data_IF_745559322674
#
_entry.id   IF_745559322674
#
_cell.length_a   1.000
_cell.length_b   1.000
_cell.length_c   1.000
_cell.angle_alpha   90.00
_cell.angle_beta   90.00
_cell.angle_gamma   90.00
#
_symmetry.space_group_name_H-M   'P 1'
#
loop_
_entity.id
_entity.type
_entity.pdbx_description
1 polymer ?
#
# COMPACT_ATOMS: atom_id res chain seq x y z
N UNK A 1 7.74 -21.13 -12.34
CA UNK A 1 7.29 -19.86 -12.45
C UNK A 1 6.91 -19.69 -10.61
N UNK A 2 7.35 -19.61 -9.68
CA UNK A 2 6.51 -20.55 -8.35
C UNK A 2 7.09 -18.70 -7.52
N UNK A 3 7.86 -17.69 -8.04
CA UNK A 3 8.26 -17.01 -6.86
C UNK A 3 8.16 -15.43 -7.42
N UNK A 4 6.84 -15.33 -7.80
CA UNK A 4 5.71 -14.16 -7.93
C UNK A 4 5.35 -13.02 -6.68
N UNK A 5 4.68 -13.67 -5.82
CA UNK A 5 4.34 -13.03 -4.12
C UNK A 5 5.23 -12.89 -3.70
N UNK A 6 6.57 -13.09 -3.38
CA UNK A 6 7.22 -12.75 -2.78
C UNK A 6 7.78 -11.88 -2.75
N UNK A 7 8.55 -12.31 -4.47
CA UNK A 7 9.32 -11.02 -5.55
C UNK A 7 8.38 -9.52 -5.02
N UNK A 8 7.37 -9.35 -5.43
CA UNK A 8 6.26 -8.34 -5.46
C UNK A 8 6.54 -7.32 -4.10
N UNK A 9 6.20 -8.42 -3.03
CA UNK A 9 6.01 -8.06 -1.53
C UNK A 9 7.05 -7.25 -1.19
N UNK A 10 8.90 -8.11 -1.71
CA UNK A 10 9.69 -7.20 -1.06
C UNK A 10 10.27 -6.05 -2.17
N UNK A 11 9.59 -5.94 -2.87
CA UNK A 11 9.49 -4.60 -4.06
C UNK A 11 8.49 -3.73 -3.56
N UNK A 12 7.15 -4.25 -3.47
CA UNK A 12 6.21 -3.06 -2.73
C UNK A 12 6.17 -2.30 -1.80
N UNK A 13 5.90 -3.63 -0.88
CA UNK A 13 6.00 -2.79 0.36
C UNK A 13 7.31 -3.68 1.72
N UNK A 14 8.34 -3.65 1.19
CA UNK A 14 9.51 -3.32 1.25
C UNK A 14 10.27 -2.34 1.06
N UNK A 15 10.13 -1.60 0.09
CA UNK A 15 10.70 -0.95 -0.50
C UNK A 15 9.97 0.14 0.64
N UNK A 16 8.66 0.60 0.92
CA UNK A 16 7.80 1.02 1.74
C UNK A 16 8.41 1.33 3.03
N UNK A 17 8.65 0.28 3.80
CA UNK A 17 9.09 0.35 5.01
C UNK A 17 10.61 0.68 4.65
N UNK A 18 11.69 0.76 4.03
CA UNK A 18 12.57 1.31 3.65
C UNK A 18 12.57 2.86 3.91
N UNK A 19 12.06 3.57 3.09
CA UNK A 19 11.64 5.24 3.03
C UNK A 19 10.83 5.23 3.94
N UNK A 20 9.83 4.87 4.78
CA UNK A 20 9.41 5.37 5.98
C UNK A 20 10.32 5.32 6.99
N UNK A 21 11.07 4.38 7.20
CA UNK A 21 12.59 4.51 8.32
C UNK A 21 13.68 5.68 7.97
N UNK A 22 13.72 5.62 6.56
CA UNK A 22 14.73 6.22 6.46
C UNK A 22 13.90 8.36 6.07
N UNK A 23 12.91 8.30 6.66
CA UNK A 23 12.16 9.58 6.75
C UNK A 23 12.03 9.81 8.31
N UNK A 24 11.67 9.00 9.02
CA UNK A 24 12.12 9.29 10.40
C UNK A 24 13.19 9.78 10.82
N UNK A 25 14.34 9.61 10.03
CA UNK A 25 16.06 9.98 10.26
C UNK A 25 16.03 11.50 9.93
N UNK A 26 15.09 11.86 8.56
CA UNK A 26 15.03 13.44 8.25
C UNK A 26 14.49 14.24 8.32
N UNK A 27 14.53 15.71 8.19
CA UNK A 27 13.73 17.17 8.37
C UNK A 27 12.77 17.16 7.43
N UNK A 28 11.97 15.77 6.85
CA UNK A 28 10.81 16.22 6.14
C UNK A 28 9.72 16.14 6.93
N UNK A 29 8.68 16.90 6.75
CA UNK A 29 7.37 17.17 7.26
C UNK A 29 6.70 15.93 6.70
N UNK A 30 6.36 15.99 5.27
CA UNK A 30 4.93 15.93 4.54
C UNK A 30 5.71 14.18 3.67
N UNK A 31 4.31 13.75 3.67
CA UNK A 31 4.88 12.54 2.94
C UNK A 31 3.38 12.03 2.19
N UNK A 32 3.71 11.43 1.22
CA UNK A 32 2.63 11.49 -0.03
C UNK A 32 2.83 10.04 -0.66
N UNK A 33 2.07 9.10 -0.11
CA UNK A 33 1.92 7.68 -0.36
C UNK A 33 0.80 7.48 -1.68
N UNK A 34 1.33 6.77 -2.74
CA UNK A 34 0.34 6.26 -3.99
C UNK A 34 0.06 4.93 -3.96
N UNK A 35 -1.28 5.37 -3.28
CA UNK A 35 -1.75 3.77 -3.49
C UNK A 35 -2.56 3.68 -4.79
N UNK A 36 -3.50 2.63 -4.95
CA UNK A 36 -4.23 2.17 -5.86
C UNK A 36 -5.91 1.95 -5.76
N UNK A 37 -6.78 1.99 -6.80
CA UNK A 37 -7.40 1.47 -7.31
C UNK A 37 -8.28 -0.28 -6.51
N UNK A 38 -6.86 -0.94 -6.98
CA UNK A 38 -6.63 -2.02 -6.61
C UNK A 38 -7.11 -2.73 -5.25
N UNK A 39 -7.00 -1.51 -4.65
CA UNK A 39 -6.80 -2.16 -2.94
C UNK A 39 -8.59 -2.88 -3.16
N UNK A 40 -9.46 -1.86 -4.10
CA UNK A 40 -11.05 -2.88 -3.44
C UNK A 40 -11.43 -3.68 -4.25
N UNK A 41 -10.83 -4.25 -4.84
CA UNK A 41 -10.67 -5.33 -5.85
C UNK A 41 -11.63 -5.25 -7.02
N UNK A 42 -12.80 -6.32 -7.04
CA UNK A 42 -14.20 -6.36 -7.99
C UNK A 42 -15.46 -5.57 -6.93
N UNK A 43 -15.49 -4.65 -7.23
CA UNK A 43 -16.93 -3.94 -6.17
C UNK A 43 -17.98 -3.61 -7.40
N UNK A 44 -19.02 -4.52 -6.90
CA UNK A 44 -20.35 -4.11 -7.87
C UNK A 44 -21.18 -2.85 -7.85
N UNK A 45 -20.80 -2.28 -6.78
CA UNK A 45 -21.16 -0.91 -6.11
C UNK A 45 -20.17 0.33 -6.89
N UNK A 46 -20.89 1.46 -7.33
CA UNK A 46 -20.25 1.99 -7.90
C UNK A 46 -21.02 4.06 -7.45
N UNK A 47 -20.26 5.32 -7.63
CA UNK A 47 -18.74 4.98 -7.17
C UNK A 47 -18.72 4.80 -6.03
N UNK A 48 -17.50 4.08 -6.36
CA UNK A 48 -16.54 3.42 -5.12
C UNK A 48 -16.09 5.03 -4.91
N UNK A 49 -15.63 4.23 -3.03
CA UNK A 49 -15.43 5.95 -2.12
C UNK A 49 -14.33 5.12 -1.22
N UNK A 50 -13.78 5.79 -1.11
CA UNK A 50 -12.51 5.48 -0.02
C UNK A 50 -12.77 4.88 1.51
N UNK A 51 -14.53 5.09 1.93
CA UNK A 51 -14.91 4.18 2.68
C UNK A 51 -14.58 3.05 2.99
N UNK A 52 -14.97 1.87 1.52
CA UNK A 52 -14.97 1.06 1.35
C UNK A 52 -13.98 -0.05 2.01
N UNK A 53 -14.37 -1.12 2.39
CA UNK A 53 -13.45 -1.92 2.95
C UNK A 53 -12.95 -2.76 1.98
N UNK A 54 -11.24 -2.92 2.31
CA UNK A 54 -10.15 -3.30 0.84
C UNK A 54 -10.94 -4.81 0.87
N UNK A 55 -10.74 -5.12 -0.51
CA UNK A 55 -10.98 -6.20 -0.65
C UNK A 55 -10.56 -7.03 -2.23
N UNK A 56 -9.15 -6.47 -1.75
CA UNK A 56 -8.06 -7.03 -2.84
C UNK A 56 -8.02 -8.34 -3.69
N UNK A 57 -8.03 -8.56 -4.83
CA UNK A 57 -8.02 -9.87 -5.94
C UNK A 57 -6.45 -10.29 -6.16
N UNK A 58 -5.29 -9.60 -6.12
CA UNK A 58 -3.90 -9.96 -6.01
C UNK A 58 -3.13 -9.88 -4.88
N UNK A 59 -1.78 -10.58 -5.02
CA UNK A 59 -1.04 -9.99 -4.07
C UNK A 59 -0.64 -8.50 -4.22
N UNK A 60 -0.76 -7.81 -5.21
CA UNK A 60 -0.62 -6.49 -5.01
C UNK A 60 -1.18 -5.60 -4.23
N UNK A 61 -2.31 -5.96 -4.22
CA UNK A 61 -3.56 -5.08 -3.78
C UNK A 61 -3.16 -5.06 -2.02
N UNK A 62 -2.86 -6.29 -1.24
CA UNK A 62 -2.65 -6.41 0.20
C UNK A 62 -0.96 -5.48 0.48
N UNK A 63 -0.30 -5.38 -0.37
CA UNK A 63 0.66 -4.70 -0.50
C UNK A 63 0.30 -3.15 -0.39
N UNK A 64 0.05 -2.73 -1.32
CA UNK A 64 -0.90 -1.33 -0.93
C UNK A 64 -1.93 -0.96 -0.20
N UNK A 65 -2.73 -1.89 0.44
CA UNK A 65 -3.53 -1.39 1.66
C UNK A 65 -2.37 -1.32 2.90
N UNK A 66 -1.32 -2.68 2.89
CA UNK A 66 -0.10 -2.12 4.25
C UNK A 66 0.39 -0.75 4.05
N UNK A 67 1.13 -0.23 3.34
CA UNK A 67 1.58 0.76 2.56
C UNK A 67 0.39 2.04 3.09
N UNK A 68 -0.86 2.01 2.82
CA UNK A 68 -1.83 2.84 3.45
C UNK A 68 -1.60 3.19 5.53
N UNK A 69 -1.67 2.00 6.02
CA UNK A 69 -1.49 1.87 7.34
C UNK A 69 -0.40 2.10 7.58
N UNK A 70 0.78 1.78 7.34
CA UNK A 70 2.28 2.06 7.70
C UNK A 70 2.17 3.82 7.08
N UNK A 71 1.71 4.59 6.75
CA UNK A 71 1.97 5.54 5.76
C UNK A 71 1.16 6.68 7.27
N UNK A 72 0.14 5.88 7.45
CA UNK A 72 -0.56 6.80 8.85
C UNK A 72 0.44 7.01 10.23
N UNK A 73 1.37 5.75 10.45
CA UNK A 73 1.83 5.76 11.51
C UNK A 73 3.07 7.21 11.34
N UNK A 74 3.35 7.74 10.29
CA UNK A 74 4.36 9.11 10.27
C UNK A 74 3.80 10.01 10.62
N UNK A 75 2.39 9.82 11.15
CA UNK A 75 2.19 11.27 11.98
C UNK A 75 1.98 11.22 13.18
#
# INVERSE_FOLDING_TARGET
MQQLPLRLHKIIFGAILFVLETFKEIKINEFVYASSAAVYGDTKRTPVHEDFLPAPLSPYGPDKVQGEYFSWDLQ
#
